data_IF_498967861517
#
_entry.id   IF_498967861517
#
_cell.length_a   1.000
_cell.length_b   1.000
_cell.length_c   1.000
_cell.angle_alpha   90.00
_cell.angle_beta   90.00
_cell.angle_gamma   90.00
#
_symmetry.space_group_name_H-M   'P 1'
#
loop_
_entity.id
_entity.type
_entity.pdbx_description
1 polymer ?
#
# COMPACT_ATOMS: atom_id res chain seq x y z
N UNK A 1 -19.81 5.77 -3.80
CA UNK A 1 -19.47 7.38 -3.61
C UNK A 1 -18.78 6.23 -2.13
N UNK A 2 -17.30 6.26 -2.26
CA UNK A 2 -16.72 6.16 -1.51
C UNK A 2 -16.02 7.45 -0.57
N UNK A 3 -16.56 7.76 0.23
CA UNK A 3 -16.00 8.74 1.30
C UNK A 3 -14.78 8.99 1.42
N UNK A 4 -13.60 9.20 1.02
CA UNK A 4 -12.09 8.96 1.82
C UNK A 4 -12.38 10.35 2.92
N UNK A 5 -12.06 10.03 4.17
CA UNK A 5 -12.36 10.49 5.46
C UNK A 5 -10.94 11.06 5.30
N UNK A 6 -10.38 12.33 4.59
CA UNK A 6 -8.71 12.57 4.89
C UNK A 6 -9.10 13.73 5.76
N UNK A 7 -8.87 13.75 7.25
CA UNK A 7 -8.53 14.80 8.30
C UNK A 7 -7.62 14.39 9.32
N UNK A 8 -6.59 13.84 8.72
CA UNK A 8 -5.57 13.64 9.91
C UNK A 8 -4.76 14.74 10.52
N UNK A 9 -5.56 15.84 11.10
CA UNK A 9 -4.33 16.84 11.63
C UNK A 9 -4.48 16.29 13.05
N UNK A 10 -3.86 15.86 13.07
CA UNK A 10 -3.75 15.41 14.90
C UNK A 10 -3.94 16.88 15.42
N UNK A 11 -5.24 16.79 16.61
CA UNK A 11 -5.28 17.97 17.24
C UNK A 11 -4.07 17.98 18.59
N UNK A 12 -2.67 17.76 18.15
CA UNK A 12 -1.65 18.14 19.23
C UNK A 12 -2.01 19.19 19.86
N UNK A 13 -3.23 20.15 19.38
CA UNK A 13 -3.01 21.52 19.87
C UNK A 13 -4.23 21.99 20.77
N UNK A 14 -4.85 20.69 21.47
CA UNK A 14 -6.22 20.71 22.11
C UNK A 14 -5.97 20.45 23.55
N UNK A 15 -4.22 19.72 23.64
CA UNK A 15 -4.20 18.70 25.40
C UNK A 15 -3.43 19.10 25.81
N UNK A 16 -3.26 20.92 25.97
CA UNK A 16 -2.33 21.35 27.44
C UNK A 16 -2.94 21.35 28.67
N UNK A 17 -4.12 20.76 28.63
CA UNK A 17 -5.05 20.15 30.16
C UNK A 17 -5.51 19.41 30.28
N UNK A 18 -5.42 17.87 29.70
CA UNK A 18 -5.74 16.69 29.49
C UNK A 18 -5.34 15.46 30.49
N UNK A 19 -6.10 14.52 31.44
CA UNK A 19 -5.39 13.86 31.92
C UNK A 19 -4.71 12.63 31.56
N UNK A 20 -4.01 11.99 31.60
CA UNK A 20 -3.16 10.25 31.22
C UNK A 20 -4.61 9.65 30.56
N UNK A 21 -5.51 9.56 31.54
CA UNK A 21 -6.52 8.72 30.72
C UNK A 21 -7.26 9.22 29.85
N UNK A 22 -7.82 10.50 29.44
CA UNK A 22 -8.27 11.19 28.38
C UNK A 22 -7.28 10.86 27.36
N UNK A 23 -5.72 11.21 27.28
CA UNK A 23 -4.93 11.11 26.03
C UNK A 23 -4.88 9.54 25.55
N UNK A 24 -5.31 8.54 27.07
CA UNK A 24 -5.40 6.97 26.03
C UNK A 24 -7.03 6.81 25.33
N UNK A 25 -7.55 7.51 25.72
CA UNK A 25 -8.92 6.93 25.01
C UNK A 25 -8.99 7.88 23.35
N UNK A 26 -8.24 8.66 23.47
CA UNK A 26 -8.44 9.99 22.08
C UNK A 26 -7.16 8.97 21.55
N UNK A 27 -6.13 8.12 21.96
CA UNK A 27 -5.33 7.37 21.06
C UNK A 27 -6.16 5.64 20.32
N UNK A 28 -7.13 5.84 21.70
CA UNK A 28 -7.70 4.38 21.10
C UNK A 28 -8.72 4.38 20.05
N UNK A 29 -9.18 5.45 19.98
CA UNK A 29 -10.61 6.42 18.88
C UNK A 29 -9.71 6.29 17.89
N UNK A 30 -8.24 6.88 17.72
CA UNK A 30 -7.55 7.21 16.41
C UNK A 30 -7.64 6.03 15.83
N UNK A 31 -6.67 4.58 16.69
CA UNK A 31 -7.05 3.41 16.50
C UNK A 31 -7.41 3.24 15.72
N UNK A 32 -8.20 3.03 16.57
CA UNK A 32 -9.82 2.19 15.56
C UNK A 32 -10.45 2.69 14.00
N UNK A 33 -10.33 4.21 14.57
CA UNK A 33 -10.58 4.78 13.17
C UNK A 33 -9.69 4.16 12.25
N UNK A 34 -8.15 4.64 12.43
CA UNK A 34 -7.47 4.34 11.29
C UNK A 34 -7.60 2.71 10.83
N UNK A 35 -8.02 1.64 11.50
CA UNK A 35 -8.15 0.04 11.51
C UNK A 35 -9.56 0.44 10.44
N UNK A 36 -10.57 1.39 10.97
CA UNK A 36 -11.67 1.38 10.00
C UNK A 36 -11.06 1.82 8.57
N UNK A 37 -10.75 3.24 8.25
CA UNK A 37 -10.21 3.66 7.30
C UNK A 37 -9.62 2.83 6.66
N UNK A 38 -8.53 1.94 6.77
CA UNK A 38 -7.59 1.25 6.24
C UNK A 38 -8.94 -0.66 5.85
N UNK A 39 -9.39 -0.86 6.99
CA UNK A 39 -10.58 -1.71 6.05
C UNK A 39 -11.76 -1.05 5.17
N UNK A 40 -12.17 -0.10 5.16
CA UNK A 40 -12.92 0.87 3.97
C UNK A 40 -11.52 0.69 2.61
N UNK A 41 -11.07 1.30 2.75
CA UNK A 41 -9.62 1.20 1.39
C UNK A 41 -8.96 0.53 1.22
N UNK A 42 -9.55 -1.06 1.42
CA UNK A 42 -8.28 -1.93 0.31
C UNK A 42 -9.01 -2.38 -0.92
N UNK A 43 -8.28 -2.64 -2.15
CA UNK A 43 -8.59 -2.56 -2.85
C UNK A 43 -7.63 -3.64 -3.92
N UNK A 44 -8.76 -4.74 -4.20
CA UNK A 44 -7.41 -5.86 -5.00
C UNK A 44 -7.65 -5.45 -6.73
N UNK A 45 -8.34 -4.27 -7.22
CA UNK A 45 -8.80 -3.70 -8.42
C UNK A 45 -7.60 -2.39 -9.20
N UNK A 46 -6.84 -2.61 -9.82
CA UNK A 46 -6.21 -1.22 -9.98
C UNK A 46 -7.27 -0.36 -10.77
N UNK A 47 -8.12 -0.90 -11.31
CA UNK A 47 -9.25 0.62 -11.61
C UNK A 47 -9.62 1.13 -10.63
N UNK A 48 -10.23 0.19 -9.17
CA UNK A 48 -10.71 0.89 -8.13
C UNK A 48 -9.47 2.06 -7.35
N UNK A 49 -8.68 1.52 -7.33
CA UNK A 49 -7.72 2.43 -6.69
C UNK A 49 -7.40 3.68 -7.75
N UNK A 50 -7.64 4.16 -9.23
CA UNK A 50 -7.45 4.73 -9.81
C UNK A 50 -8.72 5.58 -9.80
N UNK A 51 -9.75 5.02 -9.59
CA UNK A 51 -11.09 5.68 -9.65
C UNK A 51 -11.19 6.92 -8.05
N UNK A 52 -10.43 6.17 -7.31
CA UNK A 52 -10.79 6.26 -5.93
C UNK A 52 -9.55 7.20 -6.15
N UNK A 53 -8.14 7.27 -6.43
CA UNK A 53 -7.49 8.93 -6.55
C UNK A 53 -7.84 9.75 -7.16
N UNK A 54 -8.86 9.82 -8.34
CA UNK A 54 -8.93 10.67 -9.21
C UNK A 54 -10.29 11.33 -8.46
N UNK A 55 -11.27 11.10 -7.82
CA UNK A 55 -12.44 11.28 -7.37
C UNK A 55 -11.90 11.76 -5.95
N UNK A 56 -11.20 11.14 -5.19
CA UNK A 56 -10.98 11.70 -3.66
C UNK A 56 -10.25 12.53 -3.43
N UNK A 57 -8.70 12.37 -4.68
CA UNK A 57 -7.75 13.01 -4.08
C UNK A 57 -7.01 12.96 -3.14
N UNK A 58 -6.76 11.88 -2.56
CA UNK A 58 -6.66 11.35 -1.05
C UNK A 58 -4.87 12.67 -0.59
N UNK A 59 -5.69 12.57 0.40
CA UNK A 59 -4.43 13.33 1.58
C UNK A 59 -2.97 12.52 1.48
N UNK A 60 -2.30 13.01 2.14
CA UNK A 60 -0.71 12.10 1.86
C UNK A 60 -0.88 11.15 3.66
N UNK A 61 -1.85 11.20 4.34
CA UNK A 61 -2.05 10.51 5.54
C UNK A 61 -3.24 9.83 5.44
N UNK A 62 -3.73 9.62 3.86
CA UNK A 62 -4.99 8.75 3.78
C UNK A 62 -3.83 7.10 3.23
N UNK A 63 -4.59 6.16 3.78
CA UNK A 63 -3.71 5.05 3.81
C UNK A 63 -4.90 4.08 3.35
N UNK A 64 -3.71 2.99 2.62
CA UNK A 64 -5.22 1.76 2.07
C UNK A 64 -4.20 0.44 2.23
N UNK A 65 -5.00 -0.06 1.65
CA UNK A 65 -4.15 -1.94 1.24
C UNK A 65 -4.70 -2.50 0.24
N UNK A 66 -3.70 -2.77 -0.61
CA UNK A 66 -3.24 -3.24 -1.72
C UNK A 66 -3.08 -4.42 -2.17
N UNK A 67 -4.10 -5.23 -2.92
CA UNK A 67 -4.16 -6.61 -3.47
C UNK A 67 -3.30 -6.62 -5.03
N UNK A 68 -1.94 -7.31 -4.91
CA UNK A 68 -1.61 -6.87 -6.00
C UNK A 68 -0.65 -8.69 -7.02
N UNK A 69 -1.04 -8.05 -8.20
CA UNK A 69 0.36 -9.58 -8.61
C UNK A 69 1.38 -8.81 -9.03
N UNK A 70 2.54 -9.22 -8.52
CA UNK A 70 3.66 -8.53 -9.29
C UNK A 70 3.94 -9.12 -10.57
N UNK A 71 4.49 -7.81 -11.51
CA UNK A 71 5.03 -8.44 -12.67
C UNK A 71 6.34 -7.82 -12.93
N UNK A 72 6.94 -7.01 -11.88
CA UNK A 72 8.35 -6.85 -12.08
C UNK A 72 8.41 -6.31 -10.49
N UNK A 73 10.22 -6.40 -9.93
CA UNK A 73 10.14 -5.50 -8.97
C UNK A 73 11.85 -5.48 -9.06
N UNK A 74 12.09 -3.78 -9.67
CA UNK A 74 13.10 -3.14 -9.55
C UNK A 74 13.78 -2.71 -8.12
N UNK A 75 15.39 -3.04 -7.93
CA UNK A 75 15.79 -1.80 -7.01
C UNK A 75 15.98 -0.54 -7.59
N UNK A 76 15.68 0.69 -6.63
CA UNK A 76 15.96 1.75 -6.84
C UNK A 76 17.46 1.99 -6.88
N UNK A 77 17.89 2.96 -8.32
CA UNK A 77 19.77 2.44 -7.90
C UNK A 77 19.83 3.64 -6.87
N UNK A 78 20.90 3.57 -5.94
CA UNK A 78 21.76 4.43 -5.13
C UNK A 78 20.27 4.24 -3.95
N UNK A 79 18.81 3.68 -3.95
CA UNK A 79 18.15 3.66 -2.81
C UNK A 79 17.76 2.64 -1.70
N UNK A 80 17.48 2.68 -0.88
CA UNK A 80 16.80 1.73 0.21
C UNK A 80 15.56 1.08 -0.39
N UNK A 81 15.17 1.01 -1.25
CA UNK A 81 13.77 0.45 -1.95
C UNK A 81 13.47 0.41 -3.29
N UNK A 82 12.25 -1.02 -3.32
CA UNK A 82 11.84 -1.43 -4.65
C UNK A 82 11.12 -0.72 -5.09
N UNK A 83 10.93 -0.42 -6.62
CA UNK A 83 10.26 0.28 -7.32
C UNK A 83 9.12 -1.35 -7.58
N UNK A 84 8.01 -1.59 -6.84
CA UNK A 84 7.28 -2.96 -7.75
C UNK A 84 5.98 -2.54 -8.66
N UNK A 85 6.20 -3.32 -9.72
CA UNK A 85 5.00 -2.90 -10.67
C UNK A 85 4.34 -4.09 -11.12
N UNK A 86 2.66 -3.92 -10.32
CA UNK A 86 1.37 -4.82 -10.35
C UNK A 86 0.73 -4.62 -10.86
N UNK A 87 -0.23 -5.57 -10.99
CA UNK A 87 -1.75 -5.89 -11.44
C UNK A 87 -3.02 -5.95 -10.63
N UNK A 88 -3.82 -6.01 -11.25
CA UNK A 88 -5.11 -6.71 -10.86
C UNK A 88 -4.95 -8.16 -9.83
N UNK A 89 -5.07 -8.64 -9.38
CA UNK A 89 -4.73 -10.36 -8.48
C UNK A 89 -5.68 -11.20 -8.78
N UNK A 90 -6.99 -10.83 -9.49
CA UNK A 90 -8.04 -11.46 -10.24
C UNK A 90 -7.29 -11.77 -12.04
N UNK A 91 -7.56 -13.05 -12.10
CA UNK A 91 -7.64 -13.82 -13.39
C UNK A 91 -6.22 -14.38 -14.48
N UNK A 92 -5.94 -15.24 -14.63
CA UNK A 92 -5.59 -15.77 -15.85
C UNK A 92 -4.22 -16.29 -15.89
N UNK A 93 -3.96 -17.30 -16.30
CA UNK A 93 -2.74 -18.13 -17.05
C UNK A 93 -2.22 -16.36 -18.31
N UNK A 94 -1.21 -16.53 -18.47
CA UNK A 94 -0.68 -15.54 -19.40
C UNK A 94 -0.90 -13.99 -19.23
N UNK A 95 -1.02 -13.57 -17.76
CA UNK A 95 -0.89 -12.36 -17.10
C UNK A 95 0.12 -10.97 -18.11
N UNK A 96 1.09 -12.03 -18.91
CA UNK A 96 2.06 -11.25 -19.27
C UNK A 96 1.65 -10.78 -20.55
N UNK A 97 0.56 -11.23 -21.07
CA UNK A 97 0.01 -10.94 -22.16
C UNK A 97 -1.41 -9.59 -21.94
N UNK A 98 -1.84 -9.46 -20.38
CA UNK A 98 -2.71 -8.53 -20.07
C UNK A 98 -2.27 -7.02 -19.90
N UNK A 99 -1.06 -6.71 -19.73
CA UNK A 99 -0.92 -5.25 -19.52
C UNK A 99 -1.20 -4.69 -20.78
N UNK A 100 -1.97 -4.09 -21.15
CA UNK A 100 -2.43 -3.80 -22.30
C UNK A 100 -2.14 -1.85 -22.55
N UNK A 101 -2.33 -1.29 -21.49
CA UNK A 101 -2.67 -0.11 -21.09
C UNK A 101 -1.65 0.20 -19.61
N UNK A 102 -1.45 1.66 -19.66
CA UNK A 102 -1.37 2.35 -17.93
C UNK A 102 -2.06 2.42 -16.99
N UNK A 103 -3.57 2.15 -16.95
CA UNK A 103 -4.36 2.05 -16.77
C UNK A 103 -4.51 0.75 -15.74
N UNK A 104 -4.05 -0.32 -16.52
CA UNK A 104 -4.08 -1.25 -15.78
C UNK A 104 -2.76 -1.81 -14.51
N UNK A 105 -2.07 -1.04 -14.22
CA UNK A 105 -0.89 -1.15 -13.77
C UNK A 105 -0.64 -0.46 -12.39
N UNK A 106 -0.24 -0.52 -11.34
CA UNK A 106 0.34 -0.02 -10.29
C UNK A 106 1.75 -0.30 -9.85
N UNK A 107 1.75 1.01 -9.84
CA UNK A 107 3.46 1.19 -8.87
C UNK A 107 3.66 1.66 -7.73
N UNK A 108 4.30 0.30 -6.98
CA UNK A 108 4.31 0.44 -5.80
C UNK A 108 5.64 1.09 -4.97
N UNK A 109 6.38 1.87 -4.59
CA UNK A 109 7.53 1.89 -4.07
C UNK A 109 7.68 0.99 -2.25
N UNK A 110 8.64 0.22 -2.39
CA UNK A 110 8.59 -0.42 -0.96
C UNK A 110 9.91 -0.32 -0.19
N UNK A 111 9.79 0.90 0.63
CA UNK A 111 11.10 1.32 1.10
C UNK A 111 11.90 -0.03 2.17
N UNK A 112 12.97 -0.15 2.31
CA UNK A 112 13.36 -1.21 3.05
C UNK A 112 13.42 -0.51 4.36
N UNK A 113 13.26 -1.26 5.79
CA UNK A 113 13.21 -1.02 7.11
C UNK A 113 15.05 -0.97 7.49
N UNK A 114 14.61 0.76 7.62
CA UNK A 114 15.83 1.50 8.04
C UNK A 114 16.65 1.28 9.35
N UNK A 115 15.64 0.61 10.43
CA UNK A 115 16.00 0.33 11.83
C UNK A 115 17.02 -1.67 11.61
N UNK A 116 16.94 -2.25 10.90
CA UNK A 116 17.12 -3.35 10.84
C UNK A 116 18.79 -3.32 10.56
N UNK A 117 19.62 -3.74 11.52
CA UNK A 117 21.14 -4.27 11.28
C UNK A 117 21.37 -4.56 10.30
N UNK A 118 20.96 -5.60 9.52
CA UNK A 118 21.51 -5.86 8.05
C UNK A 118 20.11 -5.64 6.99
N UNK A 119 20.07 -4.98 5.95
CA UNK A 119 19.09 -4.99 5.22
C UNK A 119 18.74 -5.80 4.80
N UNK A 120 17.45 -5.96 5.42
CA UNK A 120 16.32 -6.95 5.30
C UNK A 120 15.42 -6.79 4.35
N UNK A 121 15.70 -7.45 2.91
CA UNK A 121 14.63 -6.57 1.51
C UNK A 121 13.72 -7.88 1.44
N UNK A 122 12.61 -7.49 0.62
CA UNK A 122 11.78 -8.15 0.29
C UNK A 122 12.54 -8.56 -1.20
N UNK A 123 12.18 -9.90 -1.31
CA UNK A 123 12.52 -10.64 -2.87
C UNK A 123 10.95 -10.54 -3.32
N UNK A 124 10.71 -9.86 -4.35
CA UNK A 124 9.52 -9.90 -4.89
C UNK A 124 9.96 -10.94 -5.93
N UNK A 125 8.61 -11.86 -5.81
CA UNK A 125 8.52 -12.50 -7.07
C UNK A 125 7.49 -12.38 -8.28
N UNK A 126 8.00 -12.04 -9.54
CA UNK A 126 7.17 -12.00 -10.90
C UNK A 126 6.31 -13.42 -10.94
N UNK A 127 4.86 -12.79 -10.61
CA UNK A 127 3.80 -13.90 -10.84
C UNK A 127 3.33 -13.93 -9.55
N UNK A 128 3.51 -13.49 -8.57
CA UNK A 128 3.11 -13.89 -7.13
C UNK A 128 1.97 -12.61 -6.33
N UNK A 129 1.16 -12.99 -5.79
CA UNK A 129 0.11 -11.63 -5.34
C UNK A 129 0.48 -11.49 -3.80
N UNK A 130 0.68 -10.31 -3.75
CA UNK A 130 1.10 -9.72 -2.40
C UNK A 130 -0.20 -9.17 -1.50
N UNK A 131 -0.53 -8.85 -0.52
CA UNK A 131 -1.17 -7.72 0.40
C UNK A 131 -0.14 -6.62 0.72
N UNK A 132 -0.59 -5.65 0.20
CA UNK A 132 0.45 -4.42 0.45
C UNK A 132 -0.72 -3.37 1.61
N UNK A 133 -0.08 -3.50 3.41
CA UNK A 133 -1.36 -2.43 3.97
C UNK A 133 -0.04 -1.48 4.58
N UNK A 134 -1.33 -0.11 4.53
CA UNK A 134 -0.39 0.57 4.96
C UNK A 134 0.57 1.63 3.57
N UNK A 135 -0.18 1.48 2.48
CA UNK A 135 0.31 2.34 1.24
C UNK A 135 -0.08 3.45 1.88
N UNK A 136 0.49 4.67 1.26
CA UNK A 136 0.24 6.19 1.90
C UNK A 136 1.21 6.55 0.86
N UNK A 137 0.86 7.89 0.63
CA UNK A 137 1.02 8.98 -0.55
C UNK A 137 0.55 8.19 -1.52
N UNK A 138 -0.53 7.83 -1.63
CA UNK A 138 -1.29 7.50 -3.36
C UNK A 138 -1.52 8.69 -4.45
N UNK A 139 -1.07 8.47 -5.67
CA UNK A 139 -1.10 9.44 -6.78
C UNK A 139 -1.15 9.11 -7.85
N UNK A 140 -0.68 9.56 -8.58
CA UNK A 140 0.03 9.54 -10.38
C UNK A 140 1.22 9.81 -10.61
N UNK A 141 2.01 8.86 -11.32
CA UNK A 141 3.17 9.35 -11.70
C UNK A 141 2.98 8.82 -12.91
N UNK A 142 3.70 9.46 -13.68
CA UNK A 142 3.65 9.31 -15.52
C UNK A 142 2.26 8.68 -15.65
N UNK A 143 1.03 8.77 -15.30
CA UNK A 143 -0.22 8.59 -15.67
C UNK A 143 -0.83 7.06 -15.03
N UNK A 144 0.63 6.56 -14.67
CA UNK A 144 0.14 5.19 -13.55
C UNK A 144 -0.04 5.65 -11.98
N UNK A 145 -0.97 4.44 -11.16
CA UNK A 145 -1.17 4.83 -10.11
C UNK A 145 -0.33 4.36 -9.45
N UNK A 146 0.28 5.02 -8.14
CA UNK A 146 1.32 5.19 -7.46
C UNK A 146 1.10 4.77 -5.91
N UNK A 147 1.82 4.70 -4.95
CA UNK A 147 2.02 4.58 -3.59
C UNK A 147 3.02 4.21 -3.24
N UNK A 148 3.39 4.09 -1.80
CA UNK A 148 4.92 4.22 -1.33
C UNK A 148 3.84 2.94 0.01
N UNK A 149 4.95 2.36 0.82
CA UNK A 149 4.96 1.51 2.09
C UNK A 149 6.18 1.57 2.30
N UNK A 150 6.58 1.47 4.11
CA UNK A 150 7.82 1.01 4.33
C UNK A 150 7.55 -0.57 4.79
N UNK A 151 8.77 -1.08 4.43
CA UNK A 151 9.05 -2.82 4.72
C UNK A 151 9.53 -2.32 6.32
N UNK A 152 8.57 -3.35 7.31
CA UNK A 152 9.19 -3.43 8.58
C UNK A 152 9.22 -5.09 8.88
N UNK A 153 10.42 -5.44 9.68
CA UNK A 153 11.07 -6.72 9.61
C UNK A 153 10.42 -7.55 11.03
N UNK A 154 9.86 -6.77 11.97
CA UNK A 154 8.92 -7.42 12.69
C UNK A 154 7.77 -7.03 12.50
N UNK A 155 7.23 -6.94 11.08
CA UNK A 155 5.87 -6.83 10.80
C UNK A 155 5.28 -7.64 10.10
N UNK A 156 5.69 -9.02 10.00
CA UNK A 156 5.17 -9.86 9.10
C UNK A 156 3.40 -9.35 8.42
N UNK A 157 2.90 -9.19 8.90
CA UNK A 157 1.80 -8.22 8.29
C UNK A 157 1.40 -7.50 7.41
N UNK A 158 2.68 -6.49 7.69
CA UNK A 158 2.72 -5.42 6.75
C UNK A 158 2.86 -5.68 5.24
N UNK A 159 3.76 -6.61 4.55
CA UNK A 159 3.84 -7.07 3.37
C UNK A 159 3.53 -8.51 3.53
N UNK A 160 2.76 -8.80 2.76
CA UNK A 160 2.25 -10.57 2.64
C UNK A 160 2.43 -11.11 1.34
N UNK A 161 3.24 -12.38 1.24
CA UNK A 161 2.74 -13.10 -0.08
C UNK A 161 1.61 -13.96 0.27
N UNK A 162 0.65 -13.72 -0.53
CA UNK A 162 -0.64 -14.25 -0.32
C UNK A 162 -0.98 -15.13 -1.53
N UNK A 163 -0.50 -15.91 -2.68
CA UNK A 163 -0.09 -16.55 -3.41
C UNK A 163 1.00 -16.74 -4.30
N UNK A 164 1.86 -17.89 -3.81
CA UNK A 164 3.02 -18.15 -5.07
C UNK A 164 2.98 -17.83 -6.36
N UNK A 165 3.81 -17.61 -7.45
CA UNK A 165 3.55 -17.27 -8.59
C UNK A 165 2.88 -18.47 -9.46
N UNK A 166 2.21 -17.91 -10.36
CA UNK A 166 1.12 -19.39 -10.96
C UNK A 166 2.05 -19.97 -12.00
N UNK A 167 2.61 -21.31 -11.44
CA UNK A 167 3.58 -22.32 -12.38
C UNK A 167 2.69 -22.43 -13.68
N UNK A 168 3.66 -22.07 -14.49
CA UNK A 168 3.33 -23.03 -15.92
C UNK A 168 3.07 -24.60 -15.19
N UNK A 169 1.74 -24.85 -14.74
CA UNK A 169 1.81 -26.52 -15.05
C UNK A 169 2.22 -27.13 -16.80
N UNK A 170 3.40 -27.80 -16.41
CA UNK A 170 3.79 -27.88 -17.42
C UNK A 170 3.01 -28.96 -18.32
#
# INVERSE_FOLDING_TARGET
>A
MRLALANFIVTFCQLANASPMDLLFAIQDDVLKQKEQEAVNYFSHVQELREFIMTTRPARDVVATLKVRCISAERLNGCRGNRVTGIDSMGCVGWERRVRELRDIVAITVWDDSTAFRQRKIDFRPGAVYVLHQVEYLGFHDGIANGTVRYEVNNAYKIREVSPPLSKLK
#
